data_IF_284142991174
#
_entry.id   IF_284142991174
#
_cell.length_a   1.000
_cell.length_b   1.000
_cell.length_c   1.000
_cell.angle_alpha   90.00
_cell.angle_beta   90.00
_cell.angle_gamma   90.00
#
_symmetry.space_group_name_H-M   'P 1'
#
loop_
_entity.id
_entity.type
_entity.pdbx_description
1 polymer ?
#
# COMPACT_ATOMS: atom_id res chain seq x y z
N UNK A 1 57.12 -59.11 1.76
CA UNK A 1 58.13 -57.98 2.50
C UNK A 1 57.50 -56.88 1.14
N UNK A 2 57.19 -55.64 1.52
CA UNK A 2 57.09 -54.32 0.83
C UNK A 2 56.31 -54.50 -0.59
N UNK A 3 54.58 -53.99 -0.33
CA UNK A 3 54.82 -52.36 -0.89
C UNK A 3 55.69 -51.97 -2.32
N UNK A 4 54.40 -51.51 -3.52
CA UNK A 4 54.34 -50.32 -3.53
C UNK A 4 53.75 -49.90 -4.75
N UNK A 5 52.31 -48.64 -5.10
CA UNK A 5 51.88 -48.44 -5.86
C UNK A 5 50.98 -48.89 -7.05
N UNK A 6 49.98 -48.38 -6.71
CA UNK A 6 49.08 -47.91 -7.43
C UNK A 6 47.62 -46.41 -7.10
N UNK A 7 48.22 -45.13 -7.69
CA UNK A 7 48.26 -44.07 -7.89
C UNK A 7 47.93 -43.48 -8.85
N UNK A 8 46.70 -43.62 -9.43
CA UNK A 8 45.93 -42.47 -10.28
C UNK A 8 44.34 -42.30 -10.28
N UNK A 9 44.35 -41.51 -9.28
CA UNK A 9 43.55 -40.36 -9.89
C UNK A 9 41.91 -40.19 -9.78
N UNK A 10 41.32 -40.19 -8.78
CA UNK A 10 40.01 -39.88 -8.92
C UNK A 10 39.83 -38.20 -8.34
N UNK A 11 39.72 -37.87 -9.61
CA UNK A 11 39.09 -36.36 -10.09
C UNK A 11 37.76 -36.05 -8.97
N UNK A 12 38.19 -35.66 -7.61
CA UNK A 12 36.76 -34.85 -7.00
C UNK A 12 37.10 -33.45 -7.31
N UNK A 13 35.39 -33.59 -8.26
CA UNK A 13 35.14 -31.99 -8.35
C UNK A 13 34.28 -31.57 -7.08
N UNK A 14 35.34 -30.60 -6.27
CA UNK A 14 35.04 -29.83 -5.48
C UNK A 14 33.87 -28.73 -5.88
N UNK A 15 33.21 -29.19 -5.49
CA UNK A 15 32.22 -27.86 -5.86
C UNK A 15 32.00 -26.97 -4.73
N UNK A 16 32.63 -25.78 -4.80
CA UNK A 16 32.50 -24.76 -3.70
C UNK A 16 30.99 -24.05 -4.19
N UNK A 17 30.73 -24.72 -3.38
CA UNK A 17 29.20 -24.08 -2.98
C UNK A 17 29.68 -23.11 -1.70
N UNK A 18 29.82 -21.86 -2.59
CA UNK A 18 29.31 -20.27 -2.31
C UNK A 18 28.19 -20.39 -1.39
N UNK A 19 27.86 -20.61 -0.04
CA UNK A 19 27.27 -20.02 0.95
C UNK A 19 27.13 -18.88 0.76
N UNK A 20 26.36 -18.35 -0.32
CA UNK A 20 25.98 -16.55 -0.06
C UNK A 20 25.27 -16.42 1.71
N UNK A 21 26.18 -15.88 2.02
CA UNK A 21 25.90 -15.14 3.59
C UNK A 21 24.59 -14.58 3.34
N UNK A 22 23.79 -14.63 2.83
CA UNK A 22 22.17 -13.71 2.90
C UNK A 22 22.71 -13.06 4.75
N UNK A 23 23.05 -12.02 4.42
CA UNK A 23 22.95 -11.44 6.14
C UNK A 23 21.48 -11.00 5.82
N UNK A 24 21.29 -11.64 7.49
CA UNK A 24 20.15 -11.78 7.70
C UNK A 24 19.16 -10.19 7.20
N UNK A 25 18.08 -9.88 6.97
CA UNK A 25 17.92 -8.39 6.35
C UNK A 25 17.80 -7.86 7.57
N UNK A 26 18.27 -6.97 7.98
CA UNK A 26 18.02 -6.24 9.39
C UNK A 26 17.13 -5.72 9.86
N UNK A 27 16.15 -5.99 10.67
CA UNK A 27 14.82 -6.13 10.68
C UNK A 27 14.86 -4.86 11.55
N UNK A 28 13.58 -4.33 10.16
CA UNK A 28 13.46 -2.79 10.71
C UNK A 28 12.92 -2.28 11.98
N UNK A 29 13.83 -1.10 12.32
CA UNK A 29 13.57 -0.51 14.16
C UNK A 29 12.26 -0.77 13.64
N UNK A 30 11.35 -0.34 15.17
CA UNK A 30 10.38 -0.63 15.80
C UNK A 30 9.59 0.76 15.56
N UNK A 31 10.39 1.96 15.86
CA UNK A 31 9.98 3.02 15.11
C UNK A 31 9.87 3.25 13.45
N UNK A 32 10.62 2.35 12.50
CA UNK A 32 10.04 2.77 10.89
C UNK A 32 9.20 1.81 10.90
N UNK A 33 8.36 0.80 11.40
CA UNK A 33 7.06 0.16 11.50
C UNK A 33 5.92 0.74 11.98
N UNK A 34 6.24 2.26 13.20
CA UNK A 34 4.95 3.05 13.25
C UNK A 34 4.85 3.60 12.47
N UNK A 35 6.05 4.33 12.31
CA UNK A 35 5.64 5.65 10.85
C UNK A 35 5.23 5.01 9.88
N UNK A 36 5.62 4.14 9.35
CA UNK A 36 4.55 3.39 7.86
C UNK A 36 3.51 2.85 8.65
N UNK A 37 2.80 2.51 9.50
CA UNK A 37 1.65 2.58 9.87
C UNK A 37 0.73 3.62 10.05
N UNK A 38 1.41 4.34 10.51
CA UNK A 38 1.26 6.09 10.60
C UNK A 38 0.62 6.51 9.34
N UNK A 39 1.76 6.79 8.40
CA UNK A 39 1.22 7.37 7.19
C UNK A 39 0.59 6.38 6.27
N UNK A 40 0.13 5.10 6.38
CA UNK A 40 -0.74 3.78 5.83
C UNK A 40 -2.18 4.85 5.88
N UNK A 41 -1.90 4.77 7.79
CA UNK A 41 -3.78 5.47 8.16
C UNK A 41 -3.47 6.95 7.81
N UNK A 42 -2.68 7.98 7.57
CA UNK A 42 -2.87 9.17 6.74
C UNK A 42 -3.47 9.32 5.67
N UNK A 43 -2.87 8.10 4.69
CA UNK A 43 -3.21 8.12 3.39
C UNK A 43 -4.58 7.66 2.83
N UNK A 44 -5.19 6.17 3.95
CA UNK A 44 -6.65 5.62 4.00
C UNK A 44 -7.57 6.94 4.59
N UNK A 45 -7.13 7.75 5.56
CA UNK A 45 -8.11 9.01 6.11
C UNK A 45 -8.12 10.00 4.95
N UNK A 46 -6.96 10.40 4.29
CA UNK A 46 -7.29 11.47 2.91
C UNK A 46 -8.56 10.84 1.73
N UNK A 47 -8.31 9.57 0.83
CA UNK A 47 -9.42 9.11 0.83
C UNK A 47 -10.90 8.73 1.29
N UNK A 48 -11.10 8.60 2.41
CA UNK A 48 -12.12 8.76 3.46
C UNK A 48 -12.97 10.17 3.62
N UNK A 49 -11.58 11.37 3.27
CA UNK A 49 -12.08 12.46 3.48
C UNK A 49 -12.39 12.95 2.42
N UNK A 50 -11.83 12.59 1.48
CA UNK A 50 -12.09 12.88 -0.25
C UNK A 50 -12.97 12.78 -0.67
N UNK A 51 -13.50 11.56 -0.28
CA UNK A 51 -15.02 10.55 -0.75
C UNK A 51 -16.15 10.84 0.30
N UNK A 52 -15.70 12.07 1.22
CA UNK A 52 -17.07 11.60 2.27
C UNK A 52 -18.17 12.22 1.35
N UNK A 53 -19.03 12.00 2.13
CA UNK A 53 -20.80 12.29 1.41
C UNK A 53 -21.05 13.57 1.37
N UNK A 54 -20.88 14.14 0.19
CA UNK A 54 -21.76 15.43 0.11
C UNK A 54 -22.36 15.11 -1.02
N UNK A 55 -23.72 16.17 -1.23
CA UNK A 55 -24.44 16.04 -1.95
C UNK A 55 -25.03 17.06 -2.41
N UNK A 56 -25.24 17.08 -3.67
CA UNK A 56 -26.66 17.64 -4.60
C UNK A 56 -27.48 18.32 -3.86
N UNK A 57 -28.55 19.48 -4.38
CA UNK A 57 -29.48 19.54 -3.89
C UNK A 57 -30.70 18.23 -4.21
N UNK A 58 -30.44 17.34 -5.14
CA UNK A 58 -31.42 16.78 -5.69
C UNK A 58 -31.06 15.23 -4.35
N UNK A 59 -29.94 15.51 -4.05
CA UNK A 59 -29.26 14.22 -3.30
C UNK A 59 -28.77 13.18 -3.39
N UNK A 60 -28.42 13.67 -4.88
CA UNK A 60 -27.22 13.00 -5.55
C UNK A 60 -25.84 13.31 -5.10
N UNK A 61 -25.28 12.21 -4.73
CA UNK A 61 -23.48 11.89 -3.91
C UNK A 61 -22.60 12.89 -4.94
N UNK A 62 -21.97 13.68 -4.67
CA UNK A 62 -20.82 14.80 -5.48
C UNK A 62 -19.60 14.30 -4.74
N UNK A 63 -19.00 14.42 -5.67
CA UNK A 63 -17.14 15.17 -5.32
C UNK A 63 -17.21 16.27 -4.12
N UNK A 64 -16.87 16.39 -3.17
CA UNK A 64 -16.95 17.91 -2.42
C UNK A 64 -16.62 19.01 -3.53
N UNK A 65 -16.97 19.95 -3.94
CA UNK A 65 -17.07 21.07 -4.78
C UNK A 65 -15.73 22.27 -4.52
N UNK A 66 -15.08 22.00 -3.22
CA UNK A 66 -14.01 22.35 -2.52
C UNK A 66 -12.44 21.86 -2.82
N UNK A 67 -12.85 20.46 -3.34
CA UNK A 67 -11.79 19.90 -3.58
C UNK A 67 -11.53 20.36 -4.75
N UNK A 68 -11.93 20.82 -6.21
CA UNK A 68 -11.79 21.40 -7.10
C UNK A 68 -11.50 20.80 -8.17
N UNK A 69 -12.60 19.73 -8.51
CA UNK A 69 -12.94 18.62 -9.33
C UNK A 69 -11.77 17.34 -9.13
N UNK A 70 -12.03 16.10 -10.26
CA UNK A 70 -11.59 15.25 -10.07
C UNK A 70 -9.91 15.05 -10.51
N UNK A 71 -9.66 16.00 -11.39
CA UNK A 71 -7.87 16.30 -11.64
C UNK A 71 -7.19 16.35 -10.50
N UNK A 72 -7.69 17.67 -9.00
CA UNK A 72 -7.45 17.75 -8.17
C UNK A 72 -7.44 16.56 -7.41
N UNK A 73 -8.40 15.87 -7.21
CA UNK A 73 -8.83 15.18 -5.76
C UNK A 73 -7.29 13.83 -6.85
N UNK A 74 -7.16 13.52 -8.05
CA UNK A 74 -5.79 12.65 -8.40
C UNK A 74 -5.42 13.30 -7.86
N UNK A 75 -4.23 14.54 -8.02
CA UNK A 75 -3.19 15.04 -7.34
C UNK A 75 -3.14 15.28 -6.37
N UNK A 76 -3.75 15.38 -5.61
CA UNK A 76 -3.63 15.38 -4.09
C UNK A 76 -3.07 13.64 -3.53
N UNK A 77 -4.51 12.13 -4.45
CA UNK A 77 -3.95 11.39 -3.49
C UNK A 77 -2.67 10.78 -4.25
N UNK A 78 -2.10 11.14 -4.94
CA UNK A 78 -0.58 10.76 -5.59
C UNK A 78 0.48 11.37 -4.89
N UNK A 79 0.00 11.96 -3.61
CA UNK A 79 0.83 12.77 -2.55
C UNK A 79 1.09 11.19 -1.88
N UNK A 80 -0.10 10.13 -1.28
CA UNK A 80 -0.29 9.16 -0.48
C UNK A 80 0.02 7.87 -1.42
N UNK A 81 -0.23 7.63 -2.75
CA UNK A 81 -0.47 6.40 -3.30
C UNK A 81 0.44 6.18 -4.62
N UNK A 82 0.57 5.43 -5.25
CA UNK A 82 1.38 5.24 -6.39
C UNK A 82 -0.08 5.35 -7.24
N UNK A 83 0.93 5.84 -8.88
CA UNK A 83 -0.19 6.10 -10.04
C UNK A 83 -1.34 4.68 -10.08
N UNK A 84 -1.02 3.83 -10.24
CA UNK A 84 -1.90 2.74 -10.37
C UNK A 84 -2.71 2.33 -9.66
N UNK A 85 -2.51 2.46 -7.75
CA UNK A 85 -3.43 2.64 -6.82
C UNK A 85 -4.48 3.86 -6.59
N UNK A 86 -3.82 4.87 -7.10
CA UNK A 86 -4.62 6.32 -6.99
C UNK A 86 -5.78 5.62 -8.03
N UNK A 87 -5.25 5.68 -9.79
CA UNK A 87 -6.23 4.92 -10.79
C UNK A 87 -7.38 4.05 -10.27
N UNK A 88 -7.01 2.81 -9.94
CA UNK A 88 -8.07 2.01 -9.20
C UNK A 88 -9.27 2.81 -7.93
N UNK A 89 -8.71 3.45 -7.17
CA UNK A 89 -9.39 4.94 -6.25
C UNK A 89 -10.40 5.15 -6.96
N UNK A 90 -10.08 5.89 -8.62
CA UNK A 90 -10.72 7.11 -8.54
C UNK A 90 -11.54 6.22 -9.92
N UNK A 91 -11.41 4.98 -10.17
CA UNK A 91 -12.17 4.39 -10.58
C UNK A 91 -13.32 3.97 -9.51
N UNK A 92 -12.92 3.57 -8.65
CA UNK A 92 -14.28 2.85 -7.39
C UNK A 92 -15.22 4.37 -6.79
N UNK A 93 -14.68 5.08 -6.84
CA UNK A 93 -15.64 6.45 -6.35
C UNK A 93 -15.98 7.24 -7.03
N UNK A 94 -15.69 8.11 -8.42
CA UNK A 94 -15.91 8.45 -9.51
C UNK A 94 -16.45 8.01 -10.28
N UNK A 95 -17.72 8.86 -10.92
CA UNK A 95 -18.09 8.35 -12.11
C UNK A 95 -17.74 10.03 -13.33
N UNK A 96 -18.33 9.27 -15.08
CA UNK A 96 -18.24 10.43 -15.68
C UNK A 96 -19.76 11.70 -15.67
N UNK A 97 -20.55 11.44 -15.03
CA UNK A 97 -21.39 12.29 -14.96
C UNK A 97 -20.81 13.25 -13.95
N UNK A 98 -21.93 14.11 -14.28
CA UNK A 98 -21.65 15.74 -13.44
C UNK A 98 -23.02 16.04 -13.08
N UNK A 99 -23.25 16.61 -12.10
CA UNK A 99 -24.72 18.11 -11.52
C UNK A 99 -24.24 18.77 -10.76
N UNK A 100 -24.96 19.66 -11.41
CA UNK A 100 -24.59 21.05 -10.89
C UNK A 100 -22.87 21.57 -10.89
N UNK A 101 -22.52 21.16 -12.21
CA UNK A 101 -20.91 21.26 -12.30
C UNK A 101 -20.01 20.65 -11.44
N UNK A 102 -20.70 19.84 -10.77
CA UNK A 102 -20.05 18.96 -9.51
C UNK A 102 -19.82 17.38 -10.01
N UNK A 103 -18.58 16.70 -10.27
CA UNK A 103 -18.36 15.04 -10.72
C UNK A 103 -19.42 14.10 -9.78
N UNK A 104 -20.43 13.82 -10.06
CA UNK A 104 -21.18 12.38 -9.41
C UNK A 104 -20.17 11.53 -9.06
N UNK A 105 -20.46 10.86 -7.57
CA UNK A 105 -19.76 9.84 -7.31
C UNK A 105 -20.54 8.56 -7.51
N UNK A 106 -19.96 7.25 -7.24
CA UNK A 106 -20.87 5.62 -7.36
C UNK A 106 -21.44 5.97 -6.23
N UNK A 107 -22.75 4.92 -6.33
CA UNK A 107 -23.66 5.17 -5.18
C UNK A 107 -23.57 3.51 -5.21
N UNK A 108 -23.51 2.88 -3.61
CA UNK A 108 -23.55 1.66 -3.18
C UNK A 108 -25.42 1.95 -2.64
N UNK A 109 -25.69 0.58 -2.02
CA UNK A 109 -27.07 0.19 -2.11
C UNK A 109 -27.49 0.82 -1.19
N UNK A 110 -27.04 1.95 -0.15
CA UNK A 110 -27.21 2.82 0.61
C UNK A 110 -27.25 4.24 0.57
N UNK A 111 -26.90 4.34 -1.14
CA UNK A 111 -26.24 5.58 -1.26
C UNK A 111 -25.12 6.33 -1.10
N UNK A 112 -24.32 5.48 -0.58
CA UNK A 112 -22.87 5.81 -0.49
C UNK A 112 -21.88 4.75 -1.34
N UNK A 113 -21.18 5.46 -1.60
CA UNK A 113 -20.43 4.58 -2.31
C UNK A 113 -19.71 3.31 -1.09
N UNK A 114 -19.07 2.03 -0.95
CA UNK A 114 -18.74 1.02 -0.19
C UNK A 114 -17.49 1.72 -0.77
N UNK A 115 -16.68 1.25 1.02
CA UNK A 115 -15.41 2.19 0.84
C UNK A 115 -14.21 1.40 0.32
N UNK A 116 -13.14 1.76 -0.35
CA UNK A 116 -12.42 1.44 -1.45
C UNK A 116 -11.16 0.33 -0.27
N UNK A 117 -11.18 0.80 0.44
CA UNK A 117 -10.14 0.36 2.29
C UNK A 117 -11.31 -0.55 2.67
N UNK A 118 -11.38 -1.76 2.54
CA UNK A 118 -12.31 -2.42 3.25
C UNK A 118 -12.16 -3.86 4.01
N UNK A 119 -11.27 -4.33 5.16
CA UNK A 119 -11.74 -3.38 6.15
C UNK A 119 -10.95 -2.28 5.99
N UNK A 120 -10.71 -1.63 6.79
CA UNK A 120 -9.96 -0.19 6.77
C UNK A 120 -8.99 -0.09 8.11
N UNK A 121 -7.66 0.51 7.44
CA UNK A 121 -6.65 0.58 8.23
C UNK A 121 -6.35 1.46 9.59
N UNK A 122 -7.82 2.27 9.61
CA UNK A 122 -8.46 3.41 10.06
C UNK A 122 -8.97 3.22 11.42
N UNK A 123 -9.42 2.03 11.54
CA UNK A 123 -9.98 1.74 12.11
C UNK A 123 -9.50 0.27 13.42
N UNK A 124 -8.21 0.27 12.88
CA UNK A 124 -7.18 -0.44 13.75
C UNK A 124 -6.33 0.11 14.56
N UNK A 125 -5.55 -0.69 15.20
CA UNK A 125 -4.40 0.17 16.48
C UNK A 125 -3.15 -1.04 15.90
N UNK A 126 -2.24 -0.16 16.39
CA UNK A 126 -0.92 -0.77 15.85
C UNK A 126 -0.25 -2.03 16.23
N UNK A 127 -1.14 -2.37 17.75
CA UNK A 127 -0.14 -3.62 18.28
C UNK A 127 -1.06 -4.51 17.62
N UNK A 128 -2.57 -4.20 17.17
CA UNK A 128 -3.43 -5.29 16.30
C UNK A 128 -3.16 -5.45 15.02
N UNK A 129 -2.07 -5.02 14.52
CA UNK A 129 -1.60 -5.24 12.88
C UNK A 129 -0.26 -5.80 12.98
N UNK A 130 -0.02 -6.71 11.94
CA UNK A 130 1.10 -7.29 11.75
C UNK A 130 1.88 -6.18 10.67
N UNK A 131 3.28 -5.76 10.99
CA UNK A 131 3.90 -5.02 10.25
C UNK A 131 5.16 -6.07 9.85
N UNK A 132 5.43 -6.05 8.87
CA UNK A 132 7.06 -6.82 8.12
C UNK A 132 7.51 -6.00 6.92
N UNK A 133 9.04 -6.01 6.85
CA UNK A 133 9.71 -5.78 5.86
C UNK A 133 11.18 -4.65 6.26
N UNK A 134 11.58 -4.03 5.89
CA UNK A 134 12.54 -2.88 5.96
C UNK A 134 12.01 -1.28 5.46
N UNK A 135 13.11 -0.58 5.89
CA UNK A 135 13.08 0.52 5.70
C UNK A 135 12.51 0.97 4.48
N UNK A 136 12.93 0.73 3.40
CA UNK A 136 12.41 0.74 2.00
C UNK A 136 11.22 0.66 1.79
N UNK A 137 10.73 -0.59 2.51
CA UNK A 137 9.20 -1.29 2.13
C UNK A 137 8.44 -1.72 3.37
N UNK A 138 7.55 -1.86 3.57
CA UNK A 138 6.36 -2.60 4.63
C UNK A 138 5.32 -3.07 4.01
N UNK A 139 4.95 -4.12 4.71
CA UNK A 139 3.79 -4.93 4.64
C UNK A 139 2.85 -4.51 5.69
N UNK A 140 1.86 -4.50 6.00
CA UNK A 140 0.49 -3.99 6.95
C UNK A 140 -0.06 -5.19 7.09
N UNK A 141 -0.64 -6.26 7.76
CA UNK A 141 -1.51 -7.11 7.72
C UNK A 141 -2.31 -6.95 8.57
N UNK A 142 -3.90 -6.12 8.32
CA UNK A 142 -4.86 -5.93 9.23
C UNK A 142 -5.19 -7.52 9.99
N UNK A 143 -6.25 -7.52 11.08
CA UNK A 143 -6.72 -8.32 11.99
C UNK A 143 -7.24 -9.50 10.68
N UNK A 144 -8.31 -9.06 9.55
CA UNK A 144 -8.64 -9.65 8.80
C UNK A 144 -8.27 -10.01 7.28
N UNK A 145 -6.58 -9.76 7.76
CA UNK A 145 -6.16 -9.93 6.28
C UNK A 145 -6.15 -9.08 5.36
N UNK A 146 -6.01 -8.01 5.62
CA UNK A 146 -6.08 -7.08 3.96
C UNK A 146 -4.76 -6.35 4.57
N UNK A 147 -4.17 -6.41 3.15
CA UNK A 147 -2.48 -5.71 3.18
C UNK A 147 -2.34 -5.03 2.26
N UNK A 148 -1.67 -3.94 3.03
CA UNK A 148 -1.54 -2.29 2.45
C UNK A 148 0.68 -2.76 2.35
N UNK A 149 0.49 -2.58 0.95
CA UNK A 149 2.54 -2.71 0.79
C UNK A 149 2.24 -1.07 0.76
N UNK A 150 3.44 -0.43 1.46
CA UNK A 150 4.43 0.85 1.53
C UNK A 150 5.73 0.60 0.84
N UNK A 151 5.94 2.14 0.67
CA UNK A 151 7.08 1.93 -0.44
C UNK A 151 7.67 3.48 0.63
N UNK A 152 8.89 3.21 1.25
CA UNK A 152 9.45 4.78 1.27
C UNK A 152 9.80 5.52 0.18
N UNK A 153 9.11 6.88 -0.67
CA UNK A 153 9.72 8.32 -1.23
C UNK A 153 10.15 8.93 -0.11
N UNK A 154 11.58 8.90 -0.59
CA UNK A 154 12.20 10.22 -0.34
C UNK A 154 12.13 11.78 -0.60
N UNK A 155 11.68 11.75 -1.90
CA UNK A 155 11.30 13.27 -2.14
C UNK A 155 9.55 13.82 -1.90
N UNK A 156 9.30 12.39 -0.95
CA UNK A 156 8.14 13.04 -0.04
C UNK A 156 7.81 12.95 1.27
N UNK A 157 9.34 12.19 1.74
CA UNK A 157 9.86 12.16 2.78
C UNK A 157 8.84 11.10 3.71
N UNK A 158 8.38 10.15 3.64
CA UNK A 158 7.18 9.87 3.77
C UNK A 158 6.86 8.64 3.26
N UNK A 159 6.49 7.58 3.59
CA UNK A 159 5.47 5.63 2.56
C UNK A 159 4.51 6.41 2.12
N UNK A 160 4.47 5.75 1.35
CA UNK A 160 3.00 5.27 0.31
C UNK A 160 2.96 4.23 -0.25
N UNK A 161 1.24 4.64 -0.20
CA UNK A 161 0.85 2.52 -0.32
C UNK A 161 1.07 2.70 -1.93
N UNK A 162 0.90 1.20 -2.08
CA UNK A 162 1.86 0.83 -3.40
C UNK A 162 0.63 0.08 -4.11
N UNK A 163 0.42 -0.43 -3.50
CA UNK A 163 -0.73 -1.89 -2.97
C UNK A 163 -1.93 -2.13 -2.05
N UNK A 164 -2.75 -2.35 -2.43
CA UNK A 164 -3.75 -2.75 -1.07
C UNK A 164 -4.60 -4.35 -1.85
N UNK A 165 -4.60 -5.73 -0.75
CA UNK A 165 -5.29 -6.87 -1.10
C UNK A 165 -6.04 -6.82 0.19
#
# INVERSE_FOLDING_TARGET
MRNKFMTVLMLVILILSVAACSTPAKEADPMDKQIAYNDARVAVDKVKTLFHKTTAKDGTPILDPATGGQEKAKELLLGYFDAPLVDNIMKHYVTDQTVDNNVVLNKGEDGAAAPFFNPSIVDTTFDTVKVEGSKEEFKITTPENKIYTLKWQEDKGRYIITNFE
#
